data_IF_258152297765
#
_entry.id   IF_258152297765
#
_cell.length_a   1.000
_cell.length_b   1.000
_cell.length_c   1.000
_cell.angle_alpha   90.00
_cell.angle_beta   90.00
_cell.angle_gamma   90.00
#
_symmetry.space_group_name_H-M   'P 1'
#
loop_
_entity.id
_entity.type
_entity.pdbx_description
1 polymer ?
#
# COMPACT_ATOMS: atom_id res chain seq x y z
N UNK A 1 17.53 -0.29 3.72
CA UNK A 1 16.57 -1.02 3.06
C UNK A 1 15.73 -1.95 3.43
N UNK A 2 14.34 -1.39 3.28
CA UNK A 2 13.61 -3.08 4.49
C UNK A 2 13.13 -3.77 3.50
N UNK A 3 12.69 -4.84 3.50
CA UNK A 3 11.81 -5.92 3.08
C UNK A 3 10.22 -6.16 3.82
N UNK A 4 9.38 -5.94 2.69
CA UNK A 4 7.97 -6.26 3.67
C UNK A 4 6.90 -6.98 2.76
N UNK A 5 6.15 -7.95 3.30
CA UNK A 5 5.50 -9.38 3.34
C UNK A 5 3.83 -8.19 2.22
N UNK A 6 3.82 -8.75 1.03
CA UNK A 6 2.82 -8.00 0.77
C UNK A 6 1.65 -8.97 0.28
N UNK A 7 0.52 -8.60 0.20
CA UNK A 7 -0.60 -9.40 -0.47
C UNK A 7 -0.52 -10.25 -1.47
N UNK A 8 -1.17 -11.65 -1.96
CA UNK A 8 -1.55 -12.32 -0.75
C UNK A 8 -0.96 -13.19 -0.04
N UNK A 9 -1.32 -13.42 1.04
CA UNK A 9 -0.52 -14.05 2.07
C UNK A 9 0.08 -15.34 1.47
N UNK A 10 -0.93 -16.03 0.89
CA UNK A 10 -0.35 -17.04 0.24
C UNK A 10 0.97 -17.89 -1.07
N UNK A 11 0.91 -16.59 -1.70
CA UNK A 11 2.11 -16.34 -2.31
C UNK A 11 2.84 -15.84 -1.87
N UNK A 12 3.29 -15.47 -0.77
CA UNK A 12 4.90 -15.38 0.03
C UNK A 12 5.45 -14.16 -0.42
N UNK A 13 4.78 -13.57 -1.35
CA UNK A 13 5.92 -12.24 -1.98
C UNK A 13 5.89 -11.25 -0.89
N UNK A 14 7.24 -10.72 -1.45
CA UNK A 14 8.15 -9.37 -0.69
C UNK A 14 8.24 -8.22 -1.59
N UNK A 15 8.04 -7.34 -1.45
CA UNK A 15 8.42 -5.84 -1.75
C UNK A 15 9.74 -5.34 -1.06
N UNK A 16 10.74 -5.12 -1.90
CA UNK A 16 11.54 -4.33 -1.33
C UNK A 16 11.28 -2.70 -1.52
N UNK A 17 11.42 -1.89 -0.50
CA UNK A 17 11.05 -0.56 -0.10
C UNK A 17 12.54 0.23 0.21
N UNK A 18 12.87 1.83 0.31
CA UNK A 18 13.71 2.82 0.44
C UNK A 18 12.82 3.89 1.13
N UNK A 19 12.38 3.69 2.03
CA UNK A 19 12.09 4.84 2.87
C UNK A 19 13.02 5.88 3.31
N UNK A 20 12.98 7.23 3.57
CA UNK A 20 13.32 8.27 3.85
C UNK A 20 12.51 8.43 4.83
N UNK A 21 12.95 8.55 6.79
CA UNK A 21 12.20 9.15 7.28
C UNK A 21 12.73 10.25 7.94
N UNK A 22 12.03 10.95 8.38
CA UNK A 22 12.42 12.60 9.17
C UNK A 22 12.41 11.76 10.46
N UNK A 23 13.70 12.98 10.69
CA UNK A 23 14.31 13.17 12.30
C UNK A 23 12.68 13.19 13.36
N UNK A 24 12.27 12.07 14.21
CA UNK A 24 11.51 12.19 15.20
C UNK A 24 9.49 11.49 14.58
N UNK A 25 10.16 11.15 12.90
CA UNK A 25 8.91 10.29 12.61
C UNK A 25 9.43 8.54 12.77
N UNK A 26 8.24 7.49 12.52
CA UNK A 26 8.33 6.75 12.81
C UNK A 26 7.31 5.97 11.28
N UNK A 27 7.68 4.49 11.22
CA UNK A 27 6.98 3.88 9.84
C UNK A 27 5.97 2.71 10.47
N UNK A 28 4.80 2.78 10.26
CA UNK A 28 4.01 1.87 11.26
C UNK A 28 3.70 1.08 9.78
N UNK A 29 3.19 0.07 9.87
CA UNK A 29 3.07 -1.09 8.83
C UNK A 29 1.35 -1.86 9.36
N UNK A 30 0.59 -1.54 8.54
CA UNK A 30 -0.46 -2.26 8.96
C UNK A 30 -0.91 -3.27 8.04
N UNK A 31 -1.33 -4.38 8.46
CA UNK A 31 -1.94 -5.15 7.49
C UNK A 31 -3.70 -5.47 7.83
N UNK A 32 -4.32 -4.84 7.08
CA UNK A 32 -5.78 -4.91 7.30
C UNK A 32 -6.44 -5.57 6.35
N UNK A 33 -7.32 -6.85 7.29
CA UNK A 33 -7.73 -7.67 6.25
C UNK A 33 -9.37 -7.38 5.22
N UNK A 34 -9.51 -7.47 4.38
CA UNK A 34 -10.01 -7.25 3.21
C UNK A 34 -11.92 -7.95 3.82
N UNK A 35 -12.90 -7.23 3.81
CA UNK A 35 -12.83 -6.02 3.68
C UNK A 35 -12.30 -5.23 4.82
N UNK A 36 -11.67 -3.68 4.63
CA UNK A 36 -11.47 -2.86 5.42
C UNK A 36 -12.00 -1.64 5.14
N UNK A 37 -12.15 -1.18 6.67
CA UNK A 37 -12.40 0.44 6.31
C UNK A 37 -11.22 1.47 6.77
N UNK A 38 -11.33 2.42 6.25
CA UNK A 38 -10.00 3.49 6.04
C UNK A 38 -10.53 4.83 6.23
N UNK A 39 -10.53 5.91 7.22
CA UNK A 39 -11.15 7.23 7.06
C UNK A 39 -9.78 7.78 6.73
N UNK A 40 -9.48 8.32 5.49
CA UNK A 40 -8.68 8.65 4.82
C UNK A 40 -9.35 9.54 4.13
N UNK A 41 -8.49 11.41 4.36
CA UNK A 41 -8.84 12.66 3.49
C UNK A 41 -7.48 13.36 2.80
N UNK A 42 -7.37 13.82 1.92
CA UNK A 42 -6.60 14.77 1.22
C UNK A 42 -6.41 16.45 1.54
N UNK A 43 -5.63 16.10 3.00
CA UNK A 43 -5.43 17.44 3.80
C UNK A 43 -3.78 18.08 3.61
N UNK A 44 -3.80 18.70 2.93
CA UNK A 44 -2.67 19.64 2.77
C UNK A 44 -1.82 18.49 1.60
N UNK A 45 -2.13 18.20 0.87
CA UNK A 45 -2.17 17.24 -0.66
C UNK A 45 -1.28 16.06 0.50
N UNK A 46 -1.76 15.58 1.04
CA UNK A 46 -1.14 14.21 2.11
C UNK A 46 -2.51 13.87 2.11
N UNK A 47 -2.33 12.28 2.21
CA UNK A 47 -3.34 11.16 2.37
C UNK A 47 -3.05 10.93 4.39
N UNK A 48 -4.24 11.52 4.78
CA UNK A 48 -4.19 11.75 6.25
C UNK A 48 -5.46 10.98 6.94
N UNK A 49 -4.80 10.27 7.51
CA UNK A 49 -6.28 9.71 8.72
C UNK A 49 -6.69 10.43 9.57
N UNK A 50 -8.39 10.60 9.51
CA UNK A 50 -8.94 11.55 10.56
C UNK A 50 -9.46 10.75 11.44
N UNK A 51 -9.09 9.67 11.49
CA UNK A 51 -10.04 8.67 12.52
C UNK A 51 -9.21 7.42 12.69
N UNK A 52 -9.26 6.79 13.90
CA UNK A 52 -8.40 6.18 14.81
C UNK A 52 -9.23 5.16 14.27
N UNK A 53 -8.48 3.87 13.67
CA UNK A 53 -9.04 2.38 13.11
C UNK A 53 -8.50 1.40 14.17
N UNK A 54 -9.70 -0.02 14.17
CA UNK A 54 -9.52 -0.87 14.96
C UNK A 54 -8.31 -1.87 14.27
N UNK A 55 -7.63 -1.48 13.33
CA UNK A 55 -6.32 -1.98 12.00
C UNK A 55 -5.05 -1.12 12.67
N UNK A 56 -5.17 -0.22 13.68
CA UNK A 56 -4.14 0.88 13.70
C UNK A 56 -3.63 1.63 13.40
N UNK A 57 -4.50 1.96 12.69
CA UNK A 57 -4.28 3.51 11.52
C UNK A 57 -4.59 4.44 12.79
N UNK A 58 -4.28 5.59 13.06
CA UNK A 58 -4.38 6.42 14.16
C UNK A 58 -4.93 7.94 13.64
N UNK A 59 -5.41 8.85 13.93
CA UNK A 59 -5.83 10.31 13.63
C UNK A 59 -4.30 10.78 13.31
N UNK A 60 -4.36 11.23 12.40
CA UNK A 60 -2.83 12.28 12.42
C UNK A 60 -2.14 11.10 11.19
N UNK A 61 -1.75 9.98 11.47
CA UNK A 61 -1.01 9.54 10.55
C UNK A 61 -1.38 9.65 8.51
N UNK A 62 0.13 9.56 8.51
CA UNK A 62 0.01 10.26 6.48
C UNK A 62 0.17 8.19 5.92
N UNK A 63 -0.56 8.67 5.25
CA UNK A 63 -0.39 7.10 4.41
C UNK A 63 0.81 7.55 3.31
N UNK A 64 1.45 6.28 3.13
CA UNK A 64 3.02 6.72 2.55
C UNK A 64 2.49 5.97 1.29
N UNK A 65 2.37 4.43 1.52
CA UNK A 65 2.15 3.41 0.32
C UNK A 65 1.38 2.83 0.91
N UNK A 66 0.71 1.98 -0.03
CA UNK A 66 -0.73 1.08 -0.01
C UNK A 66 0.05 -0.68 -0.89
N UNK A 67 -0.43 -1.13 -1.39
CA UNK A 67 -1.12 -2.63 -1.97
C UNK A 67 -1.66 -2.02 -3.24
N UNK A 68 -1.42 -2.38 -4.23
CA UNK A 68 -2.39 -1.98 -5.08
C UNK A 68 -2.30 -3.16 -6.52
N UNK A 69 -3.42 -4.09 -6.40
CA UNK A 69 -3.22 -4.64 -7.60
C UNK A 69 -3.75 -4.20 -9.27
N UNK A 70 -3.02 -4.49 -10.07
CA UNK A 70 -3.19 -3.89 -11.23
C UNK A 70 -3.30 -4.96 -12.26
N UNK A 71 -4.34 -4.93 -13.19
CA UNK A 71 -3.79 -5.85 -14.36
C UNK A 71 -3.38 -5.65 -15.61
N UNK A 72 -2.47 -6.42 -15.70
CA UNK A 72 -1.37 -6.28 -16.92
C UNK A 72 -0.57 -7.64 -17.34
N UNK A 73 0.42 -6.90 -18.67
CA UNK A 73 1.55 -7.66 -18.61
C UNK A 73 2.63 -7.28 -17.49
N UNK A 74 3.67 -8.44 -16.99
CA UNK A 74 4.48 -7.94 -16.13
C UNK A 74 5.38 -7.08 -17.01
N UNK A 75 5.41 -5.63 -16.82
CA UNK A 75 6.44 -4.96 -16.94
C UNK A 75 7.65 -4.79 -16.81
N UNK A 76 8.76 -6.18 -16.99
CA UNK A 76 9.96 -6.08 -16.64
C UNK A 76 10.97 -4.13 -16.92
N UNK A 77 10.46 -3.14 -16.24
CA UNK A 77 11.32 -2.00 -15.65
C UNK A 77 10.85 -1.04 -14.87
N UNK A 78 11.79 -1.49 -13.66
CA UNK A 78 12.32 -0.42 -13.24
C UNK A 78 11.84 0.33 -12.06
N UNK A 79 10.71 -0.31 -11.52
CA UNK A 79 10.43 0.18 -9.09
C UNK A 79 8.86 -0.46 -9.54
N UNK A 80 9.00 -1.66 -9.85
CA UNK A 80 7.75 -2.70 -10.03
C UNK A 80 8.26 -4.12 -9.40
N UNK A 81 7.86 -4.30 -8.53
CA UNK A 81 7.77 -5.58 -7.35
C UNK A 81 7.13 -7.16 -7.90
N UNK A 82 8.03 -7.16 -9.02
CA UNK A 82 7.29 -8.08 -10.21
C UNK A 82 7.71 -9.50 -9.43
N UNK A 83 6.99 -10.59 -8.70
CA UNK A 83 7.05 -11.49 -8.77
C UNK A 83 5.89 -12.07 -8.56
N UNK A 84 5.45 -12.95 -9.21
CA UNK A 84 3.78 -13.36 -10.05
C UNK A 84 3.40 -14.08 -11.47
N UNK A 85 4.19 -13.44 -12.37
CA UNK A 85 3.68 -14.26 -13.57
C UNK A 85 4.93 -14.91 -14.17
N UNK A 86 4.55 -16.03 -13.81
CA UNK A 86 5.57 -17.40 -14.65
C UNK A 86 4.31 -17.65 -15.40
N UNK A 87 4.47 -16.90 -17.19
CA UNK A 87 3.49 -18.05 -17.91
C UNK A 87 3.11 -16.92 -19.21
N UNK A 88 3.60 -15.78 -19.24
CA UNK A 88 3.03 -14.61 -20.62
C UNK A 88 1.50 -14.45 -20.66
N UNK A 89 0.97 -14.46 -19.86
CA UNK A 89 -0.69 -14.55 -19.40
C UNK A 89 -1.31 -13.20 -18.71
N UNK A 90 -1.83 -12.44 -19.02
CA UNK A 90 -2.00 -11.01 -18.75
C UNK A 90 -3.19 -11.63 -17.01
N UNK A 91 -2.55 -11.11 -15.86
CA UNK A 91 -3.38 -11.69 -14.42
C UNK A 91 -3.11 -10.39 -13.63
N UNK A 92 -3.36 -10.37 -12.67
CA UNK A 92 -3.71 -9.34 -11.47
C UNK A 92 -2.23 -9.46 -10.67
N UNK A 93 -1.47 -8.30 -11.08
CA UNK A 93 0.11 -7.96 -10.57
C UNK A 93 -0.27 -7.27 -8.87
N UNK A 94 0.31 -7.59 -8.10
CA UNK A 94 0.23 -6.56 -6.83
C UNK A 94 1.85 -6.55 -6.87
N UNK A 95 1.61 -5.07 -6.07
CA UNK A 95 2.65 -3.93 -5.85
C UNK A 95 2.38 -2.67 -4.86
N UNK A 96 3.17 -2.34 -4.72
CA UNK A 96 3.66 -0.95 -3.70
C UNK A 96 2.62 0.03 -4.42
N UNK A 97 1.99 1.10 -3.98
CA UNK A 97 1.71 2.18 -4.82
C UNK A 97 1.80 3.74 -4.05
N UNK A 98 2.66 4.14 -4.17
CA UNK A 98 3.60 5.43 -3.86
C UNK A 98 2.67 6.33 -3.47
N UNK A 99 2.09 6.89 -2.24
CA UNK A 99 0.56 7.42 -1.97
C UNK A 99 1.24 8.83 -2.36
N UNK A 100 2.21 9.26 -2.56
CA UNK A 100 3.14 10.55 -2.36
C UNK A 100 3.19 11.12 -3.50
N UNK A 101 3.51 10.06 -4.41
CA UNK A 101 3.67 10.16 -6.03
C UNK A 101 1.97 9.77 -7.20
N UNK A 102 1.27 10.37 -6.30
CA UNK A 102 -0.53 9.42 -7.36
C UNK A 102 -0.45 11.30 -7.77
N UNK A 103 -0.95 11.15 -9.11
CA UNK A 103 -1.21 12.73 -9.77
C UNK A 103 -2.18 13.00 -9.39
N UNK A 104 -3.52 12.47 -8.61
CA UNK A 104 -4.70 12.93 -8.01
C UNK A 104 -5.26 12.09 -7.22
N UNK A 105 -6.22 12.41 -6.14
CA UNK A 105 -7.27 11.09 -5.25
C UNK A 105 -7.52 10.10 -5.38
N UNK A 106 -8.23 10.56 -6.85
CA UNK A 106 -8.66 9.13 -7.22
C UNK A 106 -7.58 7.78 -7.64
N UNK A 107 -6.57 8.08 -7.72
CA UNK A 107 -5.56 7.10 -7.90
C UNK A 107 -5.48 6.41 -7.00
N UNK A 108 -4.98 7.55 -5.54
CA UNK A 108 -4.70 6.43 -4.17
C UNK A 108 -6.46 5.79 -3.61
N UNK A 109 -7.05 6.37 -4.17
CA UNK A 109 -8.93 5.66 -4.09
C UNK A 109 -8.82 4.23 -4.51
N UNK A 110 -8.56 4.17 -6.05
CA UNK A 110 -7.85 3.10 -6.93
C UNK A 110 -6.96 2.29 -6.72
N UNK A 111 -5.90 2.76 -6.03
CA UNK A 111 -4.96 1.75 -5.50
C UNK A 111 -5.08 0.94 -4.38
N UNK A 112 -6.38 1.93 -3.12
CA UNK A 112 -7.24 1.21 -2.21
C UNK A 112 -7.95 0.13 -2.29
N UNK A 113 -8.92 0.51 -3.35
CA UNK A 113 -10.10 -0.56 -3.32
C UNK A 113 -9.32 -1.56 -4.84
N UNK A 114 -8.66 -1.11 -5.33
CA UNK A 114 -7.66 -3.22 -5.90
C UNK A 114 -7.59 -3.67 -4.78
N UNK A 115 -7.51 -3.57 -3.39
CA UNK A 115 -7.60 -4.84 -2.55
C UNK A 115 -8.94 -5.42 -2.30
N UNK A 116 -9.42 -5.99 -3.20
CA UNK A 116 -10.47 -6.75 -3.00
C UNK A 116 -10.63 -8.33 -2.63
N UNK A 117 -11.87 -8.72 -1.52
CA UNK A 117 -11.91 -10.24 -1.21
C UNK A 117 -11.41 -11.32 -2.59
N UNK A 118 -11.90 -10.90 -4.05
CA UNK A 118 -11.00 -11.51 -4.81
C UNK A 118 -10.08 -11.85 -5.27
N UNK A 119 -8.79 -11.43 -4.85
CA UNK A 119 -7.59 -10.99 -5.02
C UNK A 119 -6.73 -10.92 -4.32
N UNK A 120 -7.23 -10.45 -2.85
CA UNK A 120 -6.33 -11.29 -1.56
C UNK A 120 -6.81 -10.99 -0.11
N UNK A 121 -6.54 -11.38 0.59
CA UNK A 121 -7.14 -11.50 2.36
C UNK A 121 -6.83 -10.30 2.89
N UNK A 122 -5.70 -9.50 2.72
CA UNK A 122 -5.15 -7.99 3.59
C UNK A 122 -5.07 -6.81 2.19
N UNK A 123 -4.95 -5.54 2.85
CA UNK A 123 -4.64 -4.74 2.23
C UNK A 123 -3.04 -4.05 2.81
N UNK A 124 -2.33 -3.80 2.57
CA UNK A 124 -0.82 -3.59 3.13
C UNK A 124 -1.31 -2.05 3.10
N UNK A 125 -1.07 -1.38 4.30
CA UNK A 125 -0.56 0.00 4.53
C UNK A 125 0.31 0.58 4.82
N UNK A 126 0.92 1.56 5.02
CA UNK A 126 2.14 1.73 5.26
C UNK A 126 2.14 3.58 5.83
N UNK A 127 2.15 3.83 7.10
CA UNK A 127 1.97 5.22 7.60
C UNK A 127 3.19 5.88 7.86
N UNK A 128 2.83 7.13 7.97
CA UNK A 128 4.34 7.68 8.80
C UNK A 128 3.58 8.66 9.98
N UNK A 129 4.27 8.36 11.13
CA UNK A 129 3.79 9.18 12.13
C UNK A 129 4.84 9.14 13.19
N UNK A 130 4.11 10.35 13.63
CA UNK A 130 5.48 11.39 15.03
C UNK A 130 5.51 10.45 15.94
N UNK A 131 7.17 9.80 16.76
CA UNK A 131 7.22 9.43 17.39
C UNK A 131 6.77 9.78 19.30
N UNK A 132 6.12 8.75 19.78
CA UNK A 132 5.96 9.35 20.91
C UNK A 132 7.21 9.43 21.81
#
# INVERSE_FOLDING_TARGET
>A
MCFISIPPTDKGLTAQIKLEIDEGKEIVSVRAPVPFGLDLEPTNGLATVTKDSPNGSRAGDVLRYCSQFTMGLPRGDGLVTTVGSFGGAIGWQCSLFNVRKAQSWEQVVEALVSNDVSRTDYCLLIFERDKE
#
